data_IF_270940212606
#
_entry.id   IF_270940212606
#
_cell.length_a   1.000
_cell.length_b   1.000
_cell.length_c   1.000
_cell.angle_alpha   90.00
_cell.angle_beta   90.00
_cell.angle_gamma   90.00
#
_symmetry.space_group_name_H-M   'P 1'
#
loop_
_entity.id
_entity.type
_entity.pdbx_description
1 polymer ?
#
# COMPACT_ATOMS: atom_id res chain seq x y z
N UNK A 1 -0.75 7.26 -22.63
CA UNK A 1 -1.91 7.16 -21.53
C UNK A 1 -1.41 8.28 -20.14
N UNK A 2 -2.32 8.88 -19.13
CA UNK A 2 -2.19 10.11 -18.66
C UNK A 2 -1.15 9.22 -17.38
N UNK A 3 -0.38 9.22 -16.95
CA UNK A 3 0.29 8.84 -15.95
C UNK A 3 -0.44 8.11 -14.89
N UNK A 4 -1.14 8.94 -14.15
CA UNK A 4 -2.11 8.77 -13.16
C UNK A 4 -2.86 7.30 -13.36
N UNK A 5 -3.25 7.46 -14.83
CA UNK A 5 -4.27 6.03 -14.67
C UNK A 5 -3.36 4.24 -14.14
N UNK A 6 -2.27 5.13 -14.23
CA UNK A 6 -1.49 3.56 -13.77
C UNK A 6 -1.17 3.57 -12.36
N UNK A 7 -1.17 4.62 -11.66
CA UNK A 7 -1.31 4.75 -10.12
C UNK A 7 -2.72 4.35 -9.48
N UNK A 8 -3.58 4.79 -10.36
CA UNK A 8 -5.45 4.53 -9.97
C UNK A 8 -5.52 2.82 -10.41
N UNK A 9 -4.84 2.33 -11.45
CA UNK A 9 -4.75 0.68 -11.46
C UNK A 9 -3.81 -0.05 -10.46
N UNK A 10 -2.79 0.30 -10.05
CA UNK A 10 -1.90 -0.13 -9.01
C UNK A 10 -2.59 -0.25 -7.40
N UNK A 11 -3.41 1.02 -7.52
CA UNK A 11 -4.26 1.28 -6.19
C UNK A 11 -5.60 0.29 -6.26
N UNK A 12 -5.86 0.11 -7.36
CA UNK A 12 -7.43 -0.60 -7.64
C UNK A 12 -6.66 -2.25 -7.50
N UNK A 13 -6.00 -2.18 -8.08
CA UNK A 13 -5.58 -4.14 -8.15
C UNK A 13 -5.03 -4.49 -6.75
N UNK A 14 -4.09 -3.63 -6.08
CA UNK A 14 -4.12 -4.07 -4.90
C UNK A 14 -4.55 -4.03 -3.53
N UNK A 15 -6.07 -3.25 -3.66
CA UNK A 15 -7.13 -3.21 -3.02
C UNK A 15 -8.44 -4.58 -2.98
N UNK A 16 -8.26 -4.64 -4.42
CA UNK A 16 -8.86 -5.53 -5.35
C UNK A 16 -8.54 -7.16 -4.32
N UNK A 17 -7.45 -7.04 -4.90
CA UNK A 17 -6.60 -8.74 -4.34
C UNK A 17 -6.54 -8.44 -2.68
N UNK A 18 -6.28 -7.61 -2.01
CA UNK A 18 -6.72 -7.31 -0.41
C UNK A 18 -7.79 -7.59 0.00
N UNK A 19 -9.01 -7.33 -0.17
CA UNK A 19 -10.11 -7.73 -0.24
C UNK A 19 -10.02 -9.17 -0.38
N UNK A 20 -9.59 -9.74 -1.25
CA UNK A 20 -9.88 -11.00 -1.84
C UNK A 20 -8.90 -12.15 -1.22
N UNK A 21 -7.90 -11.56 -0.60
CA UNK A 21 -7.18 -12.46 -0.04
C UNK A 21 -7.72 -12.76 1.49
N UNK A 22 -8.39 -11.27 2.26
CA UNK A 22 -8.65 -11.10 3.57
C UNK A 22 -10.00 -12.13 3.68
N UNK A 23 -11.33 -11.87 2.71
CA UNK A 23 -12.10 -12.15 2.84
C UNK A 23 -12.77 -13.51 2.29
N UNK A 24 -11.65 -14.01 1.64
CA UNK A 24 -12.12 -15.53 0.91
C UNK A 24 -10.83 -16.47 1.18
N UNK A 25 -9.70 -15.78 0.77
CA UNK A 25 -8.48 -16.99 0.57
C UNK A 25 -8.15 -17.43 2.08
N UNK A 26 -7.45 -16.46 2.93
CA UNK A 26 -7.11 -16.38 4.01
C UNK A 26 -8.59 -17.17 4.96
N UNK A 27 -9.38 -16.81 5.27
CA UNK A 27 -10.52 -17.46 5.82
C UNK A 27 -10.52 -18.98 5.67
N UNK A 28 -10.98 -19.27 4.48
CA UNK A 28 -11.40 -20.71 4.20
C UNK A 28 -9.74 -21.62 3.62
N UNK A 29 -8.71 -21.08 3.87
CA UNK A 29 -7.24 -22.01 3.75
C UNK A 29 -7.28 -22.82 4.88
N UNK A 30 -7.19 -24.41 4.21
CA UNK A 30 -7.51 -25.28 5.74
C UNK A 30 -6.20 -26.00 5.85
N UNK A 31 -5.23 -25.53 4.76
CA UNK A 31 -3.79 -26.39 4.15
C UNK A 31 -2.77 -26.42 5.80
N UNK A 32 -2.40 -27.29 5.73
CA UNK A 32 -1.02 -27.45 7.14
C UNK A 32 0.05 -26.46 6.29
N UNK A 33 0.45 -26.32 5.44
CA UNK A 33 1.77 -25.67 5.27
C UNK A 33 1.95 -24.44 5.56
N UNK A 34 3.13 -24.48 6.11
CA UNK A 34 3.48 -22.59 7.37
C UNK A 34 3.73 -21.54 6.44
N UNK A 35 4.98 -21.82 5.38
CA UNK A 35 5.24 -21.16 4.71
C UNK A 35 3.61 -20.32 3.99
N UNK A 36 2.53 -20.91 3.51
CA UNK A 36 1.32 -20.17 2.86
C UNK A 36 0.74 -19.53 4.00
N UNK A 37 0.59 -20.03 5.10
CA UNK A 37 -0.39 -19.28 6.45
C UNK A 37 0.58 -17.83 6.46
N UNK A 38 1.99 -17.93 6.82
CA UNK A 38 2.97 -16.91 7.07
C UNK A 38 2.58 -15.83 5.70
N UNK A 39 2.34 -16.14 4.57
CA UNK A 39 2.35 -14.88 3.24
C UNK A 39 0.38 -14.73 3.86
N UNK A 40 -0.25 -15.38 3.79
CA UNK A 40 -1.69 -14.91 3.76
C UNK A 40 -1.68 -14.58 5.16
N UNK A 41 -1.01 -14.33 5.50
CA UNK A 41 -1.18 -13.46 7.06
C UNK A 41 -0.75 -12.15 7.18
N UNK A 42 0.60 -12.08 6.00
CA UNK A 42 1.05 -10.25 5.75
C UNK A 42 0.90 -10.04 4.31
N UNK A 43 0.57 -10.72 3.71
CA UNK A 43 -0.35 -10.15 2.34
C UNK A 43 -1.01 -8.72 2.22
N UNK A 44 -2.19 -9.07 3.28
CA UNK A 44 -3.10 -8.31 3.65
C UNK A 44 -2.43 -6.81 4.32
N UNK A 45 -1.28 -6.78 4.57
CA UNK A 45 -0.43 -5.38 4.84
C UNK A 45 0.05 -4.90 3.94
N UNK A 46 1.07 -5.76 3.13
CA UNK A 46 2.09 -5.47 2.40
C UNK A 46 0.81 -4.92 0.88
N UNK A 47 -0.46 -5.64 0.64
CA UNK A 47 -0.67 -4.86 -0.34
C UNK A 47 -1.39 -3.44 -0.57
N UNK A 48 -2.01 -2.76 0.35
CA UNK A 48 -2.55 -1.50 1.18
C UNK A 48 -0.93 -0.66 1.57
N UNK A 49 0.22 -1.48 2.05
CA UNK A 49 1.37 -0.65 1.39
C UNK A 49 1.91 0.00 0.37
N UNK A 50 1.52 -0.99 -0.83
CA UNK A 50 1.63 -0.44 -2.28
C UNK A 50 0.74 0.74 -2.70
N UNK A 51 -1.00 0.58 -2.47
CA UNK A 51 -2.04 0.53 -2.83
C UNK A 51 -1.89 2.41 -2.42
N UNK A 52 -2.12 2.19 -1.20
CA UNK A 52 -2.47 3.60 -0.71
C UNK A 52 -1.39 4.81 -0.93
N UNK A 53 0.16 4.41 -0.91
CA UNK A 53 0.95 5.43 -1.31
C UNK A 53 0.52 6.00 -2.86
N UNK A 54 0.32 5.02 -3.72
CA UNK A 54 -0.07 5.17 -5.14
C UNK A 54 -1.40 6.23 -5.31
N UNK A 55 -2.87 5.72 -4.99
CA UNK A 55 -3.41 6.89 -4.10
C UNK A 55 -3.53 8.41 -3.85
N UNK A 56 -3.09 8.28 -2.89
CA UNK A 56 -2.52 9.54 -1.89
C UNK A 56 -1.84 10.25 -3.25
N UNK A 57 -0.43 9.94 -3.99
CA UNK A 57 0.38 10.41 -5.04
C UNK A 57 -0.48 11.08 -6.32
N UNK A 58 -1.19 10.71 -6.57
CA UNK A 58 -2.28 11.39 -7.50
C UNK A 58 -3.26 12.21 -6.86
N UNK A 59 -4.51 11.88 -5.99
CA UNK A 59 -5.00 12.82 -5.24
C UNK A 59 -4.28 14.58 -4.54
N UNK A 60 -2.95 13.88 -4.21
CA UNK A 60 -2.57 15.49 -3.50
C UNK A 60 -1.95 16.40 -4.30
N UNK A 61 -1.83 16.14 -5.53
CA UNK A 61 -2.14 17.67 -6.25
C UNK A 61 -3.53 18.24 -6.79
N UNK A 62 -4.79 17.25 -6.25
CA UNK A 62 -5.82 17.50 -6.42
C UNK A 62 -6.32 18.65 -5.32
N UNK A 63 -6.01 18.19 -4.22
CA UNK A 63 -6.12 18.61 -2.66
C UNK A 63 -5.01 19.83 -2.36
N UNK A 64 -4.31 19.94 -2.97
CA UNK A 64 -2.84 20.66 -2.01
C UNK A 64 -2.32 21.60 -3.51
N UNK A 65 -2.68 23.07 -3.24
CA UNK A 65 -2.48 23.97 -4.27
C UNK A 65 -0.90 23.89 -4.48
N UNK A 66 0.05 23.80 -5.79
CA UNK A 66 1.23 23.69 -6.44
C UNK A 66 2.33 23.98 -5.53
N UNK A 67 2.19 25.32 -5.25
CA UNK A 67 3.42 26.09 -4.35
C UNK A 67 3.72 25.49 -2.79
N UNK A 68 2.45 24.26 -2.78
CA UNK A 68 3.12 23.88 -1.06
C UNK A 68 4.17 22.66 -1.37
N UNK A 69 4.91 22.69 0.18
CA UNK A 69 5.63 21.75 0.04
C UNK A 69 4.86 20.23 -0.10
N UNK A 70 3.89 19.84 0.86
CA UNK A 70 2.89 19.04 -0.13
C UNK A 70 3.03 18.52 -1.11
N UNK A 71 2.62 19.10 -2.36
CA UNK A 71 2.96 18.64 -3.41
C UNK A 71 3.84 18.69 -4.46
N UNK A 72 4.48 19.59 -3.98
CA UNK A 72 6.05 19.62 -4.28
C UNK A 72 7.40 18.42 -3.98
N UNK A 73 6.70 17.95 -3.01
CA UNK A 73 7.18 16.36 -2.46
C UNK A 73 6.15 15.22 -2.51
N UNK A 74 5.31 15.19 -3.55
CA UNK A 74 4.52 14.47 -3.13
C UNK A 74 4.70 12.73 -2.90
N UNK A 75 5.32 12.43 -3.75
CA UNK A 75 6.18 11.42 -3.65
C UNK A 75 6.27 11.07 -2.03
N UNK A 76 6.91 11.69 -1.44
CA UNK A 76 7.31 11.57 -0.32
C UNK A 76 5.69 11.62 0.76
N UNK A 77 5.22 12.62 0.33
CA UNK A 77 4.05 12.85 1.41
C UNK A 77 3.21 11.72 1.25
N UNK A 78 3.10 10.90 -0.02
CA UNK A 78 2.33 10.07 -0.20
C UNK A 78 2.65 8.50 0.33
N UNK A 79 4.03 8.31 0.92
CA UNK A 79 4.36 6.83 1.04
C UNK A 79 4.31 7.15 2.72
N UNK A 80 4.61 8.35 3.23
CA UNK A 80 4.40 9.13 4.55
C UNK A 80 3.11 8.54 5.49
N UNK A 81 2.26 9.52 4.51
CA UNK A 81 0.70 9.54 4.98
C UNK A 81 0.28 8.12 5.03
N UNK A 82 0.77 7.23 4.05
CA UNK A 82 0.02 5.84 4.17
C UNK A 82 0.71 4.77 5.31
N UNK A 83 2.36 5.09 5.51
CA UNK A 83 2.47 4.30 6.34
C UNK A 83 2.44 4.38 7.82
N UNK A 84 1.81 5.80 8.57
CA UNK A 84 1.52 6.59 9.75
C UNK A 84 0.00 6.20 9.41
N UNK A 85 -0.42 6.15 8.56
CA UNK A 85 -2.24 5.32 8.58
C UNK A 85 -2.30 3.42 8.90
N UNK A 86 -1.28 2.70 8.01
CA UNK A 86 -1.10 1.58 7.89
C UNK A 86 -0.41 1.11 9.14
N UNK A 87 0.75 1.82 10.01
CA UNK A 87 1.23 1.34 11.11
C UNK A 87 0.31 1.85 12.13
N UNK A 88 -0.40 2.72 12.61
CA UNK A 88 -0.92 3.43 13.27
C UNK A 88 -2.29 2.51 13.53
N UNK A 89 -3.34 2.06 12.18
CA UNK A 89 -4.03 1.00 12.19
C UNK A 89 -3.47 -0.09 13.17
N UNK A 90 -2.13 -0.61 13.11
CA UNK A 90 -1.77 -2.27 13.67
C UNK A 90 -1.70 -1.78 15.18
N UNK A 91 -1.04 -0.61 15.21
CA UNK A 91 -1.29 0.12 17.07
C UNK A 91 -2.96 0.13 17.63
N UNK A 92 -3.72 0.36 16.64
CA UNK A 92 -5.07 0.72 17.38
C UNK A 92 -5.69 -0.93 17.89
N UNK A 93 -4.84 -1.77 16.84
CA UNK A 93 -6.00 -3.29 17.13
C UNK A 93 -5.45 -3.68 18.13
N UNK A 94 -3.91 -3.60 19.13
CA UNK A 94 -3.60 -3.44 20.52
C UNK A 94 -4.85 -3.73 21.53
N UNK A 95 -5.58 -1.65 21.11
CA UNK A 95 -6.22 -1.46 22.05
C UNK A 95 -8.44 -1.70 21.81
N UNK A 96 -7.91 -2.40 20.40
CA UNK A 96 -9.17 -3.27 20.22
C UNK A 96 -9.82 -4.70 19.78
N UNK A 97 -10.07 -5.01 21.29
CA UNK A 97 -10.60 -6.42 21.10
C UNK A 97 -11.28 -6.76 19.63
N UNK A 98 -11.04 -8.02 19.69
CA UNK A 98 -12.07 -8.71 18.39
C UNK A 98 -11.47 -8.57 16.90
N UNK A 99 -10.80 -7.34 17.25
CA UNK A 99 -10.49 -6.57 15.21
C UNK A 99 -9.53 -7.07 14.84
N UNK A 100 -8.23 -7.91 15.70
CA UNK A 100 -7.05 -8.60 15.01
C UNK A 100 -6.05 -8.19 15.93
N UNK A 101 -4.96 -8.94 15.78
CA UNK A 101 -3.76 -9.17 16.48
C UNK A 101 -2.63 -8.05 16.24
N UNK A 102 -1.96 -7.43 17.45
CA UNK A 102 -0.75 -7.05 17.02
C UNK A 102 0.35 -8.05 16.48
N UNK A 103 0.57 -7.65 15.03
CA UNK A 103 1.99 -8.55 14.71
C UNK A 103 3.14 -7.36 13.69
N UNK A 104 4.38 -7.67 14.30
CA UNK A 104 5.83 -7.16 13.50
C UNK A 104 5.71 -7.54 12.62
N UNK A 105 5.25 -8.35 11.69
CA UNK A 105 5.39 -8.82 10.52
C UNK A 105 4.56 -7.73 9.79
N UNK A 106 4.10 -7.53 9.85
CA UNK A 106 2.36 -6.67 9.25
C UNK A 106 3.29 -5.45 9.61
N UNK A 107 4.01 -4.84 10.44
CA UNK A 107 4.70 -3.40 10.17
C UNK A 107 5.77 -3.26 8.85
N UNK A 108 6.44 -4.82 9.14
CA UNK A 108 7.49 -4.65 8.31
C UNK A 108 7.49 -4.97 6.80
N UNK A 109 6.01 -5.75 6.72
CA UNK A 109 5.55 -5.88 5.50
C UNK A 109 5.01 -4.95 4.92
N UNK A 110 4.38 -3.79 5.62
CA UNK A 110 3.80 -2.48 5.38
C UNK A 110 4.50 -1.39 4.64
N UNK A 111 5.82 -1.42 5.03
CA UNK A 111 7.42 -0.73 5.03
C UNK A 111 7.68 -1.35 3.56
N UNK A 112 8.35 -2.74 3.62
CA UNK A 112 8.26 -3.55 2.11
C UNK A 112 7.68 -3.18 1.22
N UNK A 113 6.24 -2.71 1.16
CA UNK A 113 5.06 -2.56 0.17
C UNK A 113 5.32 -1.11 -0.02
N UNK A 114 5.86 -0.19 0.62
CA UNK A 114 5.88 1.13 0.78
C UNK A 114 7.28 1.42 -0.09
N UNK A 115 8.35 0.60 -0.16
CA UNK A 115 9.67 0.27 -0.51
C UNK A 115 9.45 -0.11 -2.01
N UNK A 116 8.17 -1.07 -2.38
CA UNK A 116 8.01 -1.79 -4.00
C UNK A 116 7.45 -0.62 -4.23
N UNK A 117 6.31 0.44 -3.80
CA UNK A 117 5.60 1.52 -4.72
C UNK A 117 6.74 2.24 -4.74
N UNK A 118 7.69 2.84 -3.81
CA UNK A 118 8.93 3.61 -4.53
C UNK A 118 9.67 2.88 -5.89
N UNK A 119 9.71 1.88 -5.97
CA UNK A 119 10.35 1.31 -7.04
C UNK A 119 9.23 1.88 -8.51
N UNK A 120 7.94 1.05 -8.27
CA UNK A 120 6.75 1.14 -9.12
C UNK A 120 6.80 2.46 -9.49
N UNK A 121 6.84 3.30 -8.81
CA UNK A 121 6.79 4.76 -9.05
C UNK A 121 8.02 4.98 -10.09
N UNK A 122 9.50 4.48 -9.99
CA UNK A 122 10.41 5.03 -10.63
C UNK A 122 9.89 4.46 -12.22
N UNK A 123 10.00 3.02 -12.23
CA UNK A 123 9.55 2.60 -13.59
C UNK A 123 8.36 3.05 -14.14
N UNK A 124 7.30 3.73 -13.56
CA UNK A 124 6.15 4.07 -14.46
C UNK A 124 6.70 5.75 -15.01
N UNK A 125 7.17 6.14 -14.27
CA UNK A 125 8.22 7.32 -14.45
C UNK A 125 8.97 7.17 -15.98
N UNK A 126 9.74 6.34 -16.21
CA UNK A 126 10.84 5.85 -16.97
C UNK A 126 9.98 5.70 -18.28
N UNK A 127 9.06 4.68 -18.33
CA UNK A 127 8.04 4.84 -19.52
C UNK A 127 7.57 5.27 -20.05
N UNK A 128 7.06 6.70 -19.30
CA UNK A 128 6.35 7.50 -19.54
C UNK A 128 6.78 9.08 -20.40
N UNK A 129 8.94 8.79 -20.53
CA UNK A 129 9.59 9.59 -20.66
C UNK A 129 10.63 8.81 -21.57
N UNK A 130 10.21 8.72 -23.07
CA UNK A 130 11.14 8.10 -24.09
C UNK A 130 12.09 8.81 -23.84
N UNK A 131 13.58 8.05 -23.62
CA UNK A 131 14.76 9.04 -23.67
C UNK A 131 14.91 9.17 -25.23
N UNK A 132 14.91 10.85 -25.22
CA UNK A 132 15.37 11.20 -26.41
C UNK A 132 17.01 11.21 -26.91
#
# INVERSE_FOLDING_TARGET
MNRKYFYYLVFGFTFLTFGLVQDYIRPNYEGGNSLIIYFLGVIPNFLPGIGLPSMFYVTIPEIFKHNTSINRNRLKWSIIISMIGLIGNEFITIYTPGRGVFDWNDIVWTIIGGIVFYFLHIIIQNYSEPKS
#
